data_IF_817160353741
#
_entry.id   IF_817160353741
#
_cell.length_a   1.000
_cell.length_b   1.000
_cell.length_c   1.000
_cell.angle_alpha   90.00
_cell.angle_beta   90.00
_cell.angle_gamma   90.00
#
_symmetry.space_group_name_H-M   'P 1'
#
loop_
_entity.id
_entity.type
_entity.pdbx_description
1 polymer ?
#
# COMPACT_ATOMS: atom_id res chain seq x y z
N UNK A 1 3.21 1.96 23.98
CA UNK A 1 3.47 2.03 23.60
C UNK A 1 4.25 0.58 22.75
N UNK A 2 3.92 1.09 21.39
CA UNK A 2 3.67 -0.34 20.55
C UNK A 2 5.17 -0.87 20.39
N UNK A 3 5.06 -2.37 19.42
CA UNK A 3 6.92 -2.75 19.33
C UNK A 3 7.04 -1.42 17.98
N UNK A 4 8.22 -1.29 17.82
CA UNK A 4 9.10 -0.50 16.24
C UNK A 4 8.99 -1.54 15.64
N UNK A 5 8.14 -1.33 14.01
CA UNK A 5 8.61 -2.40 12.88
C UNK A 5 9.12 -1.56 11.89
N UNK A 6 10.04 -1.90 11.24
CA UNK A 6 11.14 -1.32 9.88
C UNK A 6 9.51 -1.59 8.96
N UNK A 7 9.61 -0.39 8.21
CA UNK A 7 8.54 0.13 7.04
C UNK A 7 9.57 0.59 5.80
N UNK A 8 8.89 0.95 4.60
CA UNK A 8 9.45 1.37 3.76
C UNK A 8 8.06 2.10 3.03
N UNK A 9 7.67 3.22 2.61
CA UNK A 9 6.74 3.69 2.10
C UNK A 9 7.01 4.56 0.49
N UNK A 10 5.87 4.28 -0.16
CA UNK A 10 5.70 5.24 -1.46
C UNK A 10 4.10 5.54 -1.71
N UNK A 11 4.36 6.88 -2.05
CA UNK A 11 2.83 7.35 -2.24
C UNK A 11 2.06 7.06 -3.31
N UNK A 12 0.63 7.23 -3.56
CA UNK A 12 0.38 6.68 -4.73
C UNK A 12 0.74 7.39 -5.97
N UNK A 13 0.94 6.68 -6.95
CA UNK A 13 1.18 7.62 -8.55
C UNK A 13 1.04 6.02 -9.48
N UNK A 14 0.49 6.53 -10.68
CA UNK A 14 0.40 5.23 -12.11
C UNK A 14 1.18 4.56 -12.18
N UNK A 15 2.51 4.28 -11.92
CA UNK A 15 3.90 4.28 -12.14
C UNK A 15 4.41 3.33 -11.06
N UNK A 16 3.91 3.49 -9.85
CA UNK A 16 3.65 2.81 -8.61
C UNK A 16 2.86 1.32 -9.12
N UNK A 17 1.17 1.43 -9.04
CA UNK A 17 0.66 0.28 -9.77
C UNK A 17 1.09 -0.60 -10.66
N UNK A 18 1.75 0.08 -11.53
CA UNK A 18 2.20 -0.51 -13.13
C UNK A 18 3.46 -1.20 -12.38
N UNK A 19 4.40 -0.51 -11.77
CA UNK A 19 5.36 -1.38 -11.12
C UNK A 19 5.48 -2.57 -9.98
N UNK A 20 4.00 -2.15 -9.34
CA UNK A 20 3.38 -3.17 -8.48
C UNK A 20 2.82 -4.26 -9.13
N UNK A 21 2.33 -4.41 -9.79
CA UNK A 21 1.83 -5.30 -11.24
C UNK A 21 2.99 -6.57 -11.84
N UNK A 22 3.63 -5.62 -12.45
CA UNK A 22 4.86 -5.96 -13.09
C UNK A 22 6.11 -6.79 -11.93
N UNK A 23 6.28 -6.03 -10.84
CA UNK A 23 7.04 -6.98 -10.22
C UNK A 23 6.77 -7.84 -9.13
N UNK A 24 5.74 -7.83 -8.42
CA UNK A 24 4.89 -8.64 -7.78
C UNK A 24 3.42 -8.97 -8.09
N UNK A 25 3.27 -8.89 -9.18
CA UNK A 25 1.53 -9.69 -9.45
C UNK A 25 0.69 -8.77 -8.60
N UNK A 26 -0.75 -9.60 -9.13
CA UNK A 26 -1.94 -9.54 -8.35
C UNK A 26 -1.96 -9.72 -6.89
N UNK A 27 -2.60 -9.09 -6.13
CA UNK A 27 -2.31 -9.21 -4.64
C UNK A 27 -2.93 -10.71 -4.44
N UNK A 28 -2.65 -11.22 -3.06
CA UNK A 28 -3.10 -12.53 -2.92
C UNK A 28 -4.23 -12.04 -1.80
N UNK A 29 -4.77 -10.71 -1.21
CA UNK A 29 -6.30 -10.70 -0.76
C UNK A 29 -6.21 -9.33 -1.39
N UNK A 30 -7.68 -8.85 -1.26
CA UNK A 30 -8.63 -7.71 -1.35
C UNK A 30 -9.69 -7.58 -0.19
N UNK A 31 -9.20 -6.18 0.23
CA UNK A 31 -10.54 -6.39 1.39
C UNK A 31 -11.60 -5.45 0.87
N UNK A 32 -12.50 -5.70 1.79
CA UNK A 32 -14.16 -4.69 1.62
C UNK A 32 -13.55 -3.09 2.09
N UNK A 33 -12.41 -2.95 3.04
CA UNK A 33 -11.99 -1.81 3.10
C UNK A 33 -11.30 -0.79 2.43
N UNK A 34 -10.79 -1.50 1.02
CA UNK A 34 -9.98 -0.93 -0.05
C UNK A 34 -8.47 -1.41 -0.12
N UNK A 35 -8.34 -1.81 0.93
CA UNK A 35 -6.50 -2.65 1.32
C UNK A 35 -6.62 -3.34 0.00
N UNK A 36 -4.84 -3.52 -0.36
CA UNK A 36 -4.78 -4.89 -1.34
C UNK A 36 -3.49 -5.19 -0.73
N UNK A 37 -3.41 -6.64 -0.49
CA UNK A 37 -2.23 -7.21 0.29
C UNK A 37 -1.41 -7.72 -0.87
N UNK A 38 -0.03 -8.14 -0.72
CA UNK A 38 0.51 -9.60 -1.07
C UNK A 38 1.72 -9.68 -0.01
N UNK A 39 2.53 -10.87 0.04
CA UNK A 39 3.33 -12.02 0.78
C UNK A 39 4.64 -12.16 -0.59
N UNK A 40 5.85 -11.35 0.04
CA UNK A 40 6.96 -11.55 -1.03
C UNK A 40 8.12 -12.34 -0.10
N UNK A 41 8.18 -13.37 -0.64
CA UNK A 41 9.49 -13.83 -0.04
C UNK A 41 10.49 -13.14 -0.73
N UNK A 42 11.92 -12.67 0.49
CA UNK A 42 12.53 -11.93 0.41
C UNK A 42 13.64 -12.59 0.85
N UNK A 43 15.57 -12.44 -0.15
CA UNK A 43 16.43 -12.42 0.46
C UNK A 43 16.61 -14.19 1.19
N UNK A 44 17.82 -13.86 2.57
CA UNK A 44 17.55 -15.60 2.90
C UNK A 44 15.80 -16.12 3.41
N UNK A 45 16.28 -17.75 4.25
CA UNK A 45 14.87 -18.31 4.51
C UNK A 45 14.21 -17.47 5.59
N UNK A 46 12.95 -17.67 5.20
CA UNK A 46 11.95 -17.50 6.54
C UNK A 46 11.97 -15.93 6.39
N UNK A 47 12.35 -14.74 4.97
CA UNK A 47 12.42 -13.08 4.98
C UNK A 47 10.95 -13.40 4.09
N UNK A 48 9.91 -13.20 4.72
CA UNK A 48 8.92 -12.49 3.96
C UNK A 48 8.33 -11.01 4.43
N UNK A 49 8.21 -10.05 3.28
CA UNK A 49 7.61 -8.98 3.07
C UNK A 49 6.28 -8.52 3.28
N UNK A 50 5.15 -7.89 4.25
CA UNK A 50 4.23 -7.82 3.66
C UNK A 50 4.16 -6.46 2.39
N UNK A 51 3.23 -6.38 1.54
CA UNK A 51 3.22 -5.28 1.05
C UNK A 51 1.68 -4.67 1.26
N UNK A 52 1.56 -4.05 1.67
CA UNK A 52 0.36 -3.19 1.64
C UNK A 52 -0.45 -2.01 1.65
N UNK A 53 -1.44 -2.00 0.58
CA UNK A 53 -1.56 -0.45 -0.25
C UNK A 53 -2.67 0.00 1.07
N UNK A 54 -2.64 0.95 0.97
CA UNK A 54 -3.52 1.74 2.41
C UNK A 54 -4.79 2.51 1.25
N UNK A 55 -6.15 2.27 1.55
CA UNK A 55 -7.06 3.06 0.95
C UNK A 55 -6.94 4.27 1.46
N UNK A 56 -7.82 5.35 0.81
CA UNK A 56 -8.11 6.35 1.24
C UNK A 56 -8.44 6.66 2.78
N UNK A 57 -8.50 7.79 3.35
CA UNK A 57 -9.50 7.84 4.51
C UNK A 57 -10.74 7.76 4.00
N UNK A 58 -11.70 7.02 4.79
CA UNK A 58 -13.34 7.14 4.65
C UNK A 58 -13.73 6.61 3.18
N UNK A 59 -12.82 5.49 2.87
CA UNK A 59 -12.86 5.00 1.73
C UNK A 59 -14.28 4.27 1.22
N UNK A 60 -14.59 4.24 -0.02
CA UNK A 60 -15.84 3.71 -0.02
C UNK A 60 -15.66 2.75 -1.36
N UNK A 61 -15.53 1.79 -2.15
CA UNK A 61 -15.34 0.91 -3.34
C UNK A 61 -16.31 1.97 -4.04
N UNK A 62 -15.94 1.71 -5.18
CA UNK A 62 -16.97 2.12 -6.59
C UNK A 62 -17.85 0.95 -6.68
N UNK A 63 -19.35 2.00 -6.86
CA UNK A 63 -19.87 1.16 -7.62
C UNK A 63 -20.82 0.07 -8.56
N UNK A 64 -20.56 -0.90 -8.68
CA UNK A 64 -20.94 -2.05 -8.92
C UNK A 64 -19.32 -2.89 -9.64
N UNK A 65 -18.45 -2.75 -8.95
CA UNK A 65 -17.23 -3.23 -8.68
C UNK A 65 -17.26 -3.92 -7.50
N UNK A 66 -16.39 -5.32 -7.68
CA UNK A 66 -16.14 -6.03 -6.70
C UNK A 66 -14.79 -5.66 -5.68
N UNK A 67 -14.41 -5.60 -4.79
CA UNK A 67 -13.19 -5.29 -4.61
C UNK A 67 -12.26 -6.49 -4.96
N UNK A 68 -12.09 -8.10 -5.31
CA UNK A 68 -11.37 -8.71 -5.70
C UNK A 68 -11.03 -8.27 -7.03
N UNK A 69 -11.97 -7.40 -8.18
CA UNK A 69 -12.18 -6.63 -9.17
C UNK A 69 -11.63 -5.75 -9.35
N UNK A 70 -11.28 -4.87 -8.85
CA UNK A 70 -10.83 -3.51 -8.26
C UNK A 70 -9.11 -3.14 -8.89
N UNK A 71 -8.32 -4.12 -8.62
CA UNK A 71 -7.04 -4.13 -8.90
C UNK A 71 -6.78 -4.11 -10.24
N UNK A 72 -7.27 -5.46 -11.03
CA UNK A 72 -7.11 -5.72 -12.30
C UNK A 72 -7.79 -4.65 -13.44
N UNK A 73 -8.76 -4.05 -13.29
CA UNK A 73 -9.67 -3.19 -13.57
C UNK A 73 -8.65 -1.67 -13.43
N UNK A 74 -8.09 -1.32 -12.57
CA UNK A 74 -7.03 -0.30 -12.01
C UNK A 74 -6.10 -0.39 -13.40
N UNK A 75 -5.30 -2.07 -13.37
CA UNK A 75 -4.55 -2.06 -13.83
C UNK A 75 -4.20 -2.17 -15.72
N UNK A 76 -5.20 -2.96 -16.02
CA UNK A 76 -5.77 -2.82 -17.26
C UNK A 76 -5.94 -1.62 -17.65
N UNK A 77 -6.55 -0.53 -17.44
CA UNK A 77 -6.88 1.12 -17.70
C UNK A 77 -5.41 1.53 -17.67
N UNK A 78 -5.18 1.83 -16.72
CA UNK A 78 -3.67 2.66 -16.51
C UNK A 78 -2.47 1.58 -17.71
N UNK A 79 -2.95 -0.01 -18.00
CA UNK A 79 -1.76 0.17 -18.86
C UNK A 79 -2.08 -0.02 -20.34
N UNK A 80 -3.42 0.70 -20.29
CA UNK A 80 -4.23 0.99 -21.92
C UNK A 80 -3.90 2.47 -22.31
N UNK A 81 -3.48 2.95 -21.26
CA UNK A 81 -2.70 4.48 -21.17
C UNK A 81 -4.14 5.35 -20.69
N UNK A 82 -4.76 4.90 -20.03
CA UNK A 82 -6.02 5.76 -19.25
C UNK A 82 -5.38 6.86 -18.47
N UNK A 83 -6.15 8.01 -18.32
CA UNK A 83 -5.50 9.01 -17.52
C UNK A 83 -5.74 8.22 -16.00
N UNK A 84 -5.37 8.57 -15.26
CA UNK A 84 -5.62 8.64 -13.72
C UNK A 84 -5.82 9.65 -12.72
N UNK A 85 -6.13 10.48 -13.54
CA UNK A 85 -7.73 11.51 -12.88
C UNK A 85 -8.90 11.04 -13.44
N UNK A 86 -8.65 10.14 -13.79
CA UNK A 86 -10.39 9.82 -14.78
C UNK A 86 -10.24 8.35 -15.07
N UNK A 87 -10.72 7.38 -14.09
CA UNK A 87 -10.60 5.99 -14.30
C UNK A 87 -12.13 5.67 -14.14
N UNK A 88 -12.82 4.62 -15.26
CA UNK A 88 -14.06 3.93 -15.16
C UNK A 88 -13.71 3.24 -14.38
N UNK A 89 -14.57 2.80 -13.12
CA UNK A 89 -14.28 1.83 -12.47
C UNK A 89 -15.67 1.64 -12.14
N UNK A 90 -16.51 0.09 -12.45
CA UNK A 90 -18.35 -0.08 -12.45
C UNK A 90 -18.98 0.97 -13.40
N UNK A 91 -19.83 1.78 -12.10
CA UNK A 91 -20.78 2.43 -12.86
C UNK A 91 -20.47 4.13 -12.60
N UNK A 92 -18.64 4.22 -12.32
CA UNK A 92 -18.00 5.37 -11.62
C UNK A 92 -16.86 6.16 -12.33
N UNK A 93 -16.53 7.03 -12.28
CA UNK A 93 -15.71 7.60 -12.73
C UNK A 93 -14.92 8.44 -11.33
N UNK A 94 -13.58 8.01 -11.19
CA UNK A 94 -12.59 8.09 -10.11
C UNK A 94 -11.20 8.20 -10.27
N UNK A 95 -10.40 9.46 -10.04
CA UNK A 95 -8.90 9.15 -9.64
C UNK A 95 -8.32 8.20 -8.96
N UNK A 96 -7.15 7.74 -8.85
CA UNK A 96 -6.40 6.71 -8.77
C UNK A 96 -6.33 7.37 -6.80
N UNK A 97 -5.74 8.52 -6.98
CA UNK A 97 -5.82 8.95 -5.34
C UNK A 97 -7.09 9.48 -4.47
N UNK A 98 -8.41 8.67 -5.30
CA UNK A 98 -9.36 8.51 -4.44
C UNK A 98 -9.54 7.14 -3.87
N UNK A 99 -8.72 6.57 -4.32
CA UNK A 99 -8.61 4.72 -3.68
C UNK A 99 -7.30 4.41 -2.89
N UNK A 100 -6.60 4.99 -3.00
CA UNK A 100 -5.36 4.52 -2.22
C UNK A 100 -4.61 6.17 -2.04
N UNK A 101 -3.71 6.00 -0.66
CA UNK A 101 -2.74 7.14 -0.69
C UNK A 101 -1.43 6.38 -0.68
N UNK A 102 -1.25 5.23 -0.45
CA UNK A 102 0.16 4.66 -1.02
C UNK A 102 0.32 3.56 -0.46
N UNK A 103 1.47 2.98 -1.06
CA UNK A 103 2.19 1.37 -0.54
C UNK A 103 2.56 1.70 0.85
N UNK A 104 2.66 0.88 1.66
CA UNK A 104 3.31 0.55 3.00
C UNK A 104 4.02 -1.17 2.77
N UNK A 105 5.45 -1.03 3.07
CA UNK A 105 5.94 -2.39 2.76
C UNK A 105 6.95 -2.46 4.09
N UNK A 106 6.44 -3.92 4.67
CA UNK A 106 6.88 -3.98 6.04
C UNK A 106 7.31 -5.79 6.28
N UNK A 107 8.04 -5.85 7.51
CA UNK A 107 8.40 -7.50 7.65
C UNK A 107 6.58 -8.06 8.08
N UNK A 108 6.21 -9.35 7.79
CA UNK A 108 5.06 -10.02 7.63
C UNK A 108 5.38 -10.37 9.27
N UNK A 109 5.97 -11.41 9.32
CA UNK A 109 6.15 -11.99 10.37
C UNK A 109 6.47 -11.22 12.06
N UNK A 110 7.62 -11.75 12.23
CA UNK A 110 8.43 -10.93 13.48
C UNK A 110 9.94 -11.20 13.28
N UNK A 111 10.79 -11.65 11.66
CA UNK A 111 12.18 -11.22 11.47
C UNK A 111 12.06 -9.62 11.90
N UNK A 112 13.73 -9.98 12.67
CA UNK A 112 13.96 -8.36 13.13
C UNK A 112 15.03 -7.84 12.09
N UNK A 113 13.96 -7.23 11.21
CA UNK A 113 14.73 -6.47 10.12
C UNK A 113 15.07 -5.11 9.90
N UNK A 114 16.39 -4.49 9.49
CA UNK A 114 16.68 -3.13 9.61
C UNK A 114 15.68 -2.22 8.03
N UNK A 115 15.31 -1.40 9.11
CA UNK A 115 14.69 -0.33 7.91
C UNK A 115 15.51 -0.12 6.89
N UNK A 116 16.75 0.21 6.42
CA UNK A 116 17.59 -0.55 4.98
C UNK A 116 17.29 -1.13 4.69
N UNK A 117 16.76 -3.04 5.28
CA UNK A 117 16.57 -4.20 4.55
C UNK A 117 15.42 -4.37 3.75
N UNK A 118 14.46 -3.61 4.44
CA UNK A 118 13.09 -3.69 3.88
C UNK A 118 13.09 -2.54 3.07
N UNK A 119 14.01 -1.14 3.06
CA UNK A 119 13.68 -0.50 1.47
C UNK A 119 14.82 -1.14 0.64
N UNK A 120 15.72 -2.06 0.81
CA UNK A 120 16.57 -2.59 -0.39
C UNK A 120 15.99 -3.30 -0.91
N UNK A 121 14.87 -4.26 0.08
CA UNK A 121 14.48 -5.62 -0.62
C UNK A 121 13.03 -5.24 -1.49
N UNK A 122 12.49 -4.35 -0.74
CA UNK A 122 11.09 -4.20 -1.32
C UNK A 122 11.72 -3.08 -2.88
N UNK A 123 12.59 -2.07 -2.97
CA UNK A 123 13.40 -1.54 -4.02
C UNK A 123 13.40 -2.86 -5.38
N UNK A 124 13.97 -3.66 -4.97
CA UNK A 124 14.33 -5.28 -5.88
C UNK A 124 13.27 -5.55 -5.87
N UNK A 125 12.02 -5.72 -5.16
CA UNK A 125 10.53 -6.46 -5.66
C UNK A 125 9.97 -5.66 -6.87
N UNK A 126 10.28 -4.28 -6.82
CA UNK A 126 8.93 -3.19 -7.38
C UNK A 126 10.06 -2.35 -8.00
N UNK A 127 11.31 -2.48 -8.17
CA UNK A 127 11.90 -1.38 -9.19
C UNK A 127 11.85 -0.23 -8.99
N UNK A 128 11.29 0.26 -7.78
CA UNK A 128 11.08 1.53 -7.40
C UNK A 128 12.07 2.08 -6.08
N UNK A 129 12.80 2.93 -5.90
CA UNK A 129 13.31 3.53 -4.56
C UNK A 129 11.68 4.21 -3.84
N UNK A 130 11.82 4.06 -2.38
CA UNK A 130 10.78 4.07 -1.74
C UNK A 130 10.47 5.99 -1.21
N UNK A 131 9.64 6.55 -1.01
CA UNK A 131 9.63 7.42 -0.74
C UNK A 131 10.25 8.30 0.55
N UNK A 132 9.86 6.95 1.42
CA UNK A 132 10.68 7.14 2.86
C UNK A 132 11.01 5.41 3.47
N UNK A 133 11.87 5.25 4.42
CA UNK A 133 11.98 4.73 4.91
C UNK A 133 12.50 4.95 6.51
N UNK A 134 11.95 3.98 7.60
CA UNK A 134 12.20 3.88 8.96
C UNK A 134 11.64 2.99 10.09
N UNK A 135 11.33 3.36 11.15
CA UNK A 135 10.82 2.62 12.22
C UNK A 135 9.43 3.79 12.59
N UNK A 136 8.32 2.75 12.51
CA UNK A 136 6.85 3.02 12.45
C UNK A 136 6.60 2.37 13.77
N UNK A 137 5.54 3.33 14.94
CA UNK A 137 4.52 2.53 15.88
C UNK A 137 2.94 2.23 14.82
N UNK A 138 2.90 0.52 14.28
CA UNK A 138 1.84 0.47 13.96
C UNK A 138 0.47 0.64 14.64
N UNK A 139 0.50 0.10 16.84
CA UNK A 139 -0.26 0.21 17.27
C UNK A 139 -0.90 1.94 17.25
N UNK A 140 -0.16 2.64 17.65
CA UNK A 140 -0.09 3.86 17.49
C UNK A 140 -1.24 4.59 16.07
N UNK A 141 -0.77 4.61 14.85
CA UNK A 141 -1.75 4.58 13.69
C UNK A 141 -2.43 4.01 13.89
N UNK A 142 -2.50 2.57 13.94
CA UNK A 142 -4.07 1.93 13.71
C UNK A 142 -5.39 2.20 15.29
N UNK A 143 -4.69 2.83 16.40
CA UNK A 143 -5.16 3.06 17.39
C UNK A 143 -6.05 4.47 17.00
N UNK A 144 -5.22 5.25 16.30
CA UNK A 144 -5.73 6.72 16.25
C UNK A 144 -6.76 6.59 15.00
N UNK A 145 -6.42 5.73 14.05
CA UNK A 145 -7.53 5.09 12.97
C UNK A 145 -8.61 4.40 13.58
N UNK A 146 -8.70 4.10 14.17
CA UNK A 146 -9.70 3.13 14.79
C UNK A 146 -10.72 4.08 15.77
N UNK A 147 -10.00 5.22 16.65
CA UNK A 147 -10.68 5.88 16.88
C UNK A 147 -11.36 7.35 16.52
N UNK A 148 -10.37 7.41 14.74
CA UNK A 148 -11.41 8.36 14.18
C UNK A 148 -12.57 7.92 13.00
N UNK A 149 -12.67 6.30 13.49
CA UNK A 149 -14.12 5.48 12.80
C UNK A 149 -13.22 4.95 11.76
N UNK A 150 -12.46 5.10 11.40
CA UNK A 150 -11.59 5.15 9.84
C UNK A 150 -11.50 6.86 9.08
N UNK A 151 -11.65 8.18 9.85
CA UNK A 151 -12.15 9.24 8.52
C UNK A 151 -10.90 9.67 8.54
N UNK A 152 -9.62 8.92 9.17
CA UNK A 152 -8.18 9.62 8.79
C UNK A 152 -7.45 9.05 7.76
N UNK A 153 -6.61 9.31 7.27
CA UNK A 153 -5.44 8.16 6.13
C UNK A 153 -4.76 7.75 7.47
N UNK A 154 -4.60 6.45 6.88
CA UNK A 154 -3.79 5.63 7.91
C UNK A 154 -1.75 5.70 8.02
N UNK A 155 -1.97 5.68 6.02
CA UNK A 155 -0.77 6.03 5.39
C UNK A 155 -0.26 7.74 5.74
N UNK A 156 -1.09 8.34 5.91
CA UNK A 156 -0.34 10.02 6.35
C UNK A 156 0.22 9.61 7.57
N UNK A 157 -0.87 9.01 8.83
CA UNK A 157 -0.10 8.62 9.88
C UNK A 157 1.51 7.96 10.20
N UNK A 158 1.51 6.82 9.42
CA UNK A 158 2.60 6.53 9.10
C UNK A 158 3.87 7.11 8.62
N UNK A 159 3.28 7.84 7.21
CA UNK A 159 4.46 8.91 6.70
C UNK A 159 4.76 10.11 7.54
N UNK A 160 3.79 10.42 8.55
CA UNK A 160 4.27 11.52 9.55
C UNK A 160 5.06 10.81 10.72
N UNK A 161 4.93 9.84 10.90
CA UNK A 161 6.36 9.46 12.26
C UNK A 161 7.44 9.11 11.03
N UNK A 162 7.65 8.90 9.81
CA UNK A 162 9.09 9.03 9.10
C UNK A 162 9.50 10.44 8.68
N UNK A 163 8.73 11.25 9.12
CA UNK A 163 8.85 13.04 8.33
C UNK A 163 9.43 13.49 10.37
N UNK A 164 9.07 12.58 11.24
CA UNK A 164 9.48 13.80 12.66
C UNK A 164 11.05 12.92 13.04
N UNK A 165 11.37 12.72 12.21
CA UNK A 165 12.72 11.72 12.50
C UNK A 165 13.70 12.78 11.92
#
# INVERSE_FOLDING_TARGET
MGALTAAALWRIDAALILALDEGVGPPVDSYVNGSQTWLVDVGPPDTTLEFRLHPVAGYSGPTGLSHYDLWETVVAALSSGADPSALTLGDETRSLTDLWDGLEVFEAYEADLEPAQIASSARESIGREPDRSGLVDHAASGTAWDHSGRSISLFDLLEDQLKAK
#
